data_IF_808958460745
#
_entry.id   IF_808958460745
#
_cell.length_a   1.000
_cell.length_b   1.000
_cell.length_c   1.000
_cell.angle_alpha   90.00
_cell.angle_beta   90.00
_cell.angle_gamma   90.00
#
_symmetry.space_group_name_H-M   'P 1'
#
loop_
_entity.id
_entity.type
_entity.pdbx_description
1 polymer ?
#
# COMPACT_ATOMS: atom_id res chain seq x y z
N UNK A 1 4.23 18.42 0.62
CA UNK A 1 4.49 19.22 2.10
C UNK A 1 4.06 18.55 3.09
N UNK A 2 2.64 18.45 3.08
CA UNK A 2 1.72 17.91 4.58
C UNK A 2 1.96 16.33 4.91
N UNK A 3 2.23 15.85 3.59
CA UNK A 3 2.34 13.96 4.42
C UNK A 3 3.41 13.99 4.73
N UNK A 4 4.56 14.52 4.48
CA UNK A 4 5.88 13.78 4.97
C UNK A 4 6.14 14.20 6.39
N UNK A 5 5.68 15.78 6.87
CA UNK A 5 5.33 15.86 8.12
C UNK A 5 4.67 14.92 9.14
N UNK A 6 3.82 14.77 8.68
CA UNK A 6 2.52 13.09 9.49
C UNK A 6 3.20 12.35 9.45
N UNK A 7 4.01 12.00 8.41
CA UNK A 7 4.77 10.50 8.41
C UNK A 7 6.14 10.90 9.73
N UNK A 8 6.49 11.87 8.97
CA UNK A 8 7.88 11.97 10.14
C UNK A 8 7.23 11.86 11.71
N UNK A 9 6.15 13.03 12.05
CA UNK A 9 5.33 12.51 13.19
C UNK A 9 4.91 11.34 13.63
N UNK A 10 4.36 10.24 12.63
CA UNK A 10 4.10 8.90 12.85
C UNK A 10 5.05 7.95 13.29
N UNK A 11 6.29 8.20 12.32
CA UNK A 11 7.59 7.77 12.43
C UNK A 11 8.07 7.70 14.11
N UNK A 12 8.44 8.96 14.23
CA UNK A 12 8.96 9.46 15.56
C UNK A 12 8.13 8.45 16.58
N UNK A 13 6.86 8.63 16.43
CA UNK A 13 6.13 7.82 17.65
C UNK A 13 6.47 6.68 17.75
N UNK A 14 6.44 5.78 16.58
CA UNK A 14 6.84 4.32 16.60
C UNK A 14 7.97 4.02 17.26
N UNK A 15 8.87 5.00 16.84
CA UNK A 15 10.50 4.81 16.55
C UNK A 15 10.34 5.09 18.62
N UNK A 16 10.20 6.10 19.38
CA UNK A 16 9.71 6.17 20.47
C UNK A 16 9.62 5.30 21.50
N UNK A 17 8.46 4.91 21.17
CA UNK A 17 7.21 4.01 22.18
C UNK A 17 7.34 2.63 22.14
N UNK A 18 7.87 2.54 20.91
CA UNK A 18 8.13 0.46 20.08
C UNK A 18 9.74 0.33 20.33
N UNK A 19 10.54 1.07 20.64
CA UNK A 19 12.08 0.82 20.67
C UNK A 19 12.21 0.52 19.17
N UNK A 20 11.46 0.37 18.07
CA UNK A 20 12.12 -0.37 16.81
C UNK A 20 13.20 1.01 16.09
N UNK A 21 14.62 -0.21 16.27
CA UNK A 21 15.51 0.93 15.87
C UNK A 21 15.80 0.94 14.41
N UNK A 22 14.84 -0.51 13.54
CA UNK A 22 15.25 -1.03 12.20
C UNK A 22 13.70 -0.10 11.24
N UNK A 23 13.72 1.34 11.76
CA UNK A 23 12.58 2.03 10.69
C UNK A 23 13.03 2.38 9.59
N UNK A 24 13.35 1.49 8.13
CA UNK A 24 13.96 1.53 7.26
C UNK A 24 13.52 2.52 6.42
N UNK A 25 13.60 3.53 5.83
CA UNK A 25 13.17 4.57 4.83
C UNK A 25 12.10 4.40 3.84
N UNK A 26 12.34 2.99 3.43
CA UNK A 26 11.89 2.68 2.15
C UNK A 26 10.50 1.70 2.93
N UNK A 27 9.71 0.93 2.07
CA UNK A 27 9.25 -0.22 2.50
C UNK A 27 9.75 -1.39 2.58
N UNK A 28 9.05 -1.87 3.83
CA UNK A 28 9.61 -3.26 4.46
C UNK A 28 8.69 -4.43 3.99
N UNK A 29 8.78 -5.19 2.87
CA UNK A 29 8.24 -6.36 2.47
C UNK A 29 7.77 -7.26 4.21
N UNK A 30 9.18 -7.32 4.42
CA UNK A 30 9.14 -8.30 5.53
C UNK A 30 9.29 -7.43 7.01
N UNK A 31 8.48 -6.59 7.31
CA UNK A 31 7.85 -5.96 8.62
C UNK A 31 6.92 -7.24 9.60
N UNK A 32 6.86 -7.32 10.77
CA UNK A 32 6.70 -8.04 11.21
C UNK A 32 5.35 -8.81 11.78
N UNK A 33 4.41 -7.15 11.28
CA UNK A 33 3.82 -6.56 11.88
C UNK A 33 2.29 -6.46 10.58
N UNK A 34 1.21 -7.34 11.00
CA UNK A 34 -0.02 -7.80 10.24
C UNK A 34 -0.57 -5.79 9.98
N UNK A 35 -0.90 -5.54 10.79
CA UNK A 35 -1.17 -3.58 10.82
C UNK A 35 -0.84 -3.21 9.87
N UNK A 36 0.65 -3.26 9.45
CA UNK A 36 1.54 -2.35 8.40
C UNK A 36 1.43 -3.09 7.15
N UNK A 37 1.29 -4.53 7.06
CA UNK A 37 0.70 -5.35 5.82
C UNK A 37 -0.74 -4.64 4.97
N UNK A 38 -1.72 -4.81 6.34
CA UNK A 38 -2.78 -3.99 6.22
C UNK A 38 -2.50 -3.14 5.03
N UNK A 39 -2.13 -1.57 5.53
CA UNK A 39 -1.66 -0.43 5.02
C UNK A 39 -1.24 -0.55 3.56
N UNK A 40 -0.09 -1.59 3.60
CA UNK A 40 0.08 -1.60 2.18
C UNK A 40 -0.62 -2.00 1.22
N UNK A 41 -1.76 -2.79 1.92
CA UNK A 41 -2.58 -3.37 0.92
C UNK A 41 -3.59 -2.04 0.19
N UNK A 42 -4.19 -1.56 0.96
CA UNK A 42 -5.10 -0.63 0.85
C UNK A 42 -3.89 0.20 -0.07
N UNK A 43 -2.60 0.63 -0.14
CA UNK A 43 -2.33 1.18 -1.23
C UNK A 43 -2.12 0.66 -2.84
N UNK A 44 -1.99 -0.51 -2.42
CA UNK A 44 -1.83 -1.50 -3.75
C UNK A 44 -3.50 -1.35 -4.16
N UNK A 45 -4.23 -2.01 -3.85
CA UNK A 45 -5.81 -1.93 -4.33
C UNK A 45 -6.31 -0.77 -5.02
N UNK A 46 -5.99 0.30 -4.28
CA UNK A 46 -5.98 1.97 -5.02
C UNK A 46 -5.11 2.16 -6.04
N UNK A 47 -4.12 0.81 -6.16
CA UNK A 47 -3.16 1.70 -7.61
C UNK A 47 -3.67 0.13 -8.45
N UNK A 48 -4.17 -0.66 -8.29
CA UNK A 48 -4.80 -1.55 -9.44
C UNK A 48 -6.38 -1.10 -9.55
N UNK A 49 -6.92 -0.60 -8.65
CA UNK A 49 -8.10 0.28 -9.04
C UNK A 49 -7.72 1.03 -10.26
N UNK A 50 -6.89 2.10 -9.95
CA UNK A 50 -6.46 3.20 -10.70
C UNK A 50 -5.99 2.75 -12.22
N UNK A 51 -5.20 1.41 -12.37
CA UNK A 51 -4.41 0.63 -13.32
C UNK A 51 -6.18 0.17 -14.05
N UNK A 52 -6.95 0.08 -13.63
CA UNK A 52 -7.97 -1.04 -14.35
C UNK A 52 -8.70 0.15 -14.61
N UNK A 53 -9.54 1.26 -13.71
CA UNK A 53 -10.74 1.99 -14.20
C UNK A 53 -9.96 3.59 -14.36
N UNK A 54 -9.06 4.08 -14.38
CA UNK A 54 -8.72 4.97 -14.58
C UNK A 54 -9.08 6.05 -13.39
N UNK A 55 -9.31 7.40 -13.80
CA UNK A 55 -9.96 8.21 -12.25
C UNK A 55 -11.18 7.58 -12.25
N UNK A 56 -11.60 7.91 -10.71
CA UNK A 56 -12.93 7.30 -10.51
C UNK A 56 -13.10 8.33 -10.00
N UNK A 57 -14.18 8.94 -9.36
CA UNK A 57 -14.68 10.00 -8.52
C UNK A 57 -14.97 9.63 -6.84
N UNK A 58 -15.05 8.29 -6.69
CA UNK A 58 -14.60 7.98 -5.46
C UNK A 58 -13.27 6.93 -5.49
N UNK A 59 -11.95 6.58 -5.57
CA UNK A 59 -11.90 5.63 -5.47
C UNK A 59 -11.30 4.87 -3.96
N UNK A 60 -10.88 3.81 -3.81
CA UNK A 60 -10.32 2.48 -2.68
C UNK A 60 -9.96 3.69 -1.46
N UNK A 61 -8.88 4.66 -1.25
CA UNK A 61 -8.45 5.13 -0.51
C UNK A 61 -9.60 6.62 0.47
N UNK A 62 -10.46 7.00 -1.06
CA UNK A 62 -11.46 7.80 -0.23
C UNK A 62 -12.70 6.97 0.57
N UNK A 63 -12.97 5.52 0.04
CA UNK A 63 -14.16 5.39 0.37
C UNK A 63 -13.76 4.25 1.76
N UNK A 64 -12.91 3.87 1.89
CA UNK A 64 -12.13 2.62 2.01
C UNK A 64 -11.16 2.75 3.63
N UNK A 65 -9.95 3.74 3.47
CA UNK A 65 -9.06 3.84 3.87
C UNK A 65 -9.43 4.32 6.16
N UNK A 66 -10.41 5.09 6.28
CA UNK A 66 -10.58 5.46 7.77
C UNK A 66 -11.29 3.67 8.11
N UNK A 67 -12.14 3.02 7.54
CA UNK A 67 -12.51 2.34 7.98
C UNK A 67 -11.90 1.34 8.13
N UNK A 68 -10.77 1.01 7.11
CA UNK A 68 -9.96 -0.55 6.84
C UNK A 68 -8.59 0.27 8.44
N UNK A 69 -8.48 1.35 8.17
CA UNK A 69 -7.53 1.57 9.46
C UNK A 69 -8.03 1.03 10.45
N UNK A 70 -9.18 0.92 10.87
CA UNK A 70 -9.98 0.82 12.55
C UNK A 70 -10.32 -0.66 11.92
N UNK A 71 -10.87 -1.45 11.41
CA UNK A 71 -11.69 -3.05 11.11
C UNK A 71 -11.12 -3.30 9.58
N UNK A 72 -9.65 -3.94 9.40
CA UNK A 72 -9.27 -4.27 8.42
C UNK A 72 -9.76 -5.47 8.05
N UNK A 73 -10.22 -6.21 9.00
CA UNK A 73 -10.50 -7.61 8.77
C UNK A 73 -11.94 -7.23 7.60
N UNK A 74 -12.70 -6.60 7.68
CA UNK A 74 -13.98 -6.76 6.93
C UNK A 74 -14.08 -5.96 6.00
N UNK A 75 -12.64 -4.91 5.46
CA UNK A 75 -12.44 -4.31 4.49
C UNK A 75 -11.92 -5.18 3.68
N UNK A 76 -10.88 -5.35 3.83
CA UNK A 76 -9.72 -6.44 2.89
C UNK A 76 -10.25 -7.54 2.19
N UNK A 77 -11.24 -8.31 2.91
CA UNK A 77 -12.11 -9.31 1.87
C UNK A 77 -12.47 -9.02 0.91
N UNK A 78 -13.65 -7.63 1.20
CA UNK A 78 -14.18 -7.09 -0.10
C UNK A 78 -13.61 -6.38 -1.67
N UNK A 79 -12.30 -6.13 -0.70
CA UNK A 79 -11.34 -5.46 -1.88
C UNK A 79 -10.95 -6.36 -2.56
N UNK A 80 -10.37 -7.51 -2.07
CA UNK A 80 -9.77 -8.39 -2.14
C UNK A 80 -10.73 -9.07 -3.48
N UNK A 81 -11.80 -9.06 -3.02
CA UNK A 81 -13.41 -9.52 -4.16
C UNK A 81 -13.50 -8.81 -5.39
N UNK A 82 -13.19 -7.60 -5.25
CA UNK A 82 -13.14 -6.44 -6.19
C UNK A 82 -11.85 -6.45 -7.15
N UNK A 83 -10.62 -6.77 -6.25
CA UNK A 83 -9.59 -7.02 -7.16
C UNK A 83 -9.51 -8.04 -8.26
N UNK A 84 -10.14 -9.05 -7.97
CA UNK A 84 -10.31 -9.88 -9.31
C UNK A 84 -10.81 -9.26 -10.46
N UNK A 85 -11.95 -8.21 -9.91
CA UNK A 85 -12.79 -7.64 -11.18
C UNK A 85 -11.74 -6.46 -11.64
N UNK A 86 -11.03 -6.38 -11.66
CA UNK A 86 -10.20 -4.97 -11.94
C UNK A 86 -8.64 -5.79 -12.34
N UNK A 87 -8.05 -7.11 -11.97
CA UNK A 87 -6.80 -7.53 -12.16
C UNK A 87 -7.47 -8.21 -14.16
N UNK A 88 -9.08 -8.60 -14.20
CA UNK A 88 -9.56 -8.98 -15.24
C UNK A 88 -9.43 -7.81 -16.18
N UNK A 89 -9.50 -6.78 -16.29
CA UNK A 89 -9.10 -5.72 -17.18
C UNK A 89 -8.02 -5.04 -17.54
N UNK A 90 -6.93 -5.76 -16.97
CA UNK A 90 -5.25 -5.31 -17.27
C UNK A 90 -5.21 -5.97 -17.96
N UNK A 91 -4.04 -6.04 -18.85
CA UNK A 91 -3.15 -6.84 -20.03
C UNK A 91 -2.54 -8.00 -19.12
N UNK A 92 -2.47 -8.85 -19.42
CA UNK A 92 -2.19 -10.19 -18.82
C UNK A 92 -0.23 -9.91 -18.07
N UNK A 93 0.36 -9.36 -18.49
CA UNK A 93 1.27 -9.18 -17.88
C UNK A 93 1.63 -8.31 -16.50
N UNK A 94 0.71 -7.06 -16.66
CA UNK A 94 0.12 -6.03 -15.87
C UNK A 94 -0.37 -6.82 -14.74
N UNK A 95 -1.69 -7.27 -15.11
CA UNK A 95 -2.73 -8.04 -14.29
C UNK A 95 -1.64 -9.52 -13.18
N UNK A 96 -0.84 -9.59 -13.90
CA UNK A 96 0.04 -10.81 -13.21
C UNK A 96 1.11 -10.19 -12.17
N UNK A 97 1.53 -8.94 -12.67
CA UNK A 97 2.43 -8.02 -11.55
C UNK A 97 1.67 -7.59 -10.37
N UNK A 98 0.36 -7.33 -10.22
CA UNK A 98 -0.15 -6.95 -9.26
C UNK A 98 -0.84 -7.88 -8.57
N UNK A 99 -1.58 -9.22 -8.81
CA UNK A 99 -1.53 -10.48 -8.40
C UNK A 99 -0.44 -11.19 -7.52
N UNK A 100 0.54 -11.06 -8.34
CA UNK A 100 1.95 -11.53 -6.75
C UNK A 100 2.03 -10.74 -5.86
N UNK A 101 2.45 -9.30 -6.29
CA UNK A 101 2.34 -7.99 -5.33
C UNK A 101 1.43 -8.06 -4.43
N UNK A 102 -0.04 -8.61 -4.38
CA UNK A 102 -1.33 -8.86 -3.89
C UNK A 102 -0.82 -10.12 -3.35
N UNK A 103 -0.78 -11.43 -3.48
CA UNK A 103 -0.39 -12.56 -3.01
C UNK A 103 0.84 -12.19 -1.96
N UNK A 104 2.25 -11.75 -2.24
CA UNK A 104 2.90 -11.41 -1.65
C UNK A 104 2.61 -10.27 -0.19
N UNK A 105 1.87 -9.45 -0.36
CA UNK A 105 1.14 -8.78 0.82
C UNK A 105 0.38 -9.41 1.96
N UNK A 106 -0.32 -10.51 1.01
CA UNK A 106 -1.34 -10.62 1.87
C UNK A 106 -0.60 -12.59 2.32
N UNK A 107 0.47 -12.88 2.05
CA UNK A 107 0.88 -13.70 2.81
C UNK A 107 1.95 -13.70 3.96
N UNK A 108 2.04 -11.99 3.88
CA UNK A 108 2.34 -11.43 5.13
C UNK A 108 1.55 -10.85 6.26
N UNK A 109 0.74 -10.70 5.95
CA UNK A 109 -0.64 -10.85 6.74
C UNK A 109 -0.30 -12.20 7.86
N UNK A 110 -0.51 -13.27 7.39
CA UNK A 110 -0.12 -14.23 8.28
C UNK A 110 -1.44 -14.55 7.85
N UNK A 111 -1.87 -16.01 8.84
CA UNK A 111 -2.91 -16.87 8.77
C UNK A 111 -4.46 -16.23 9.01
N UNK A 112 -4.46 -15.05 9.54
CA UNK A 112 -5.71 -13.63 9.97
C UNK A 112 -5.44 -12.54 10.04
N UNK A 113 -6.53 -11.89 9.19
CA UNK A 113 -6.40 -10.26 9.26
C UNK A 113 -7.06 -9.87 10.13
N UNK A 114 -5.94 -8.87 11.10
CA UNK A 114 -6.71 -8.39 11.86
C UNK A 114 -8.28 -7.95 11.92
N UNK A 115 -9.49 -8.13 12.66
CA UNK A 115 -10.42 -7.76 13.12
C UNK A 115 -10.53 -6.16 13.45
N UNK A 116 -9.90 -5.90 14.35
CA UNK A 116 -9.66 -4.34 14.75
C UNK A 116 -8.10 -3.99 14.82
N UNK A 117 -8.02 -2.89 14.94
CA UNK A 117 -6.42 -2.39 14.96
C UNK A 117 -6.76 -1.16 15.87
N UNK A 118 -5.46 -1.57 17.43
CA UNK A 118 -5.31 -0.12 18.45
C UNK A 118 -4.72 1.46 17.33
N UNK A 119 -5.15 1.80 18.63
CA UNK A 119 -4.40 3.08 17.91
C UNK A 119 -2.63 3.05 17.48
N UNK A 120 -2.34 2.67 17.99
CA UNK A 120 -0.69 2.27 17.60
C UNK A 120 -0.71 1.55 16.04
N UNK A 121 -1.57 0.27 16.30
CA UNK A 121 -1.52 -0.31 14.97
C UNK A 121 -2.22 0.06 14.16
N UNK A 122 -2.62 1.34 14.31
CA UNK A 122 -3.53 2.23 12.96
C UNK A 122 -2.05 3.06 12.48
N UNK A 123 -1.18 3.44 13.46
CA UNK A 123 -0.03 3.98 12.95
C UNK A 123 0.81 3.25 12.18
N UNK A 124 0.75 2.04 12.36
CA UNK A 124 1.33 1.11 11.72
C UNK A 124 0.73 0.78 10.50
N UNK A 125 -0.38 0.78 9.94
CA UNK A 125 -1.40 1.36 9.32
C UNK A 125 -0.60 2.28 8.41
N UNK A 126 -1.70 3.15 8.57
CA UNK A 126 -0.52 4.16 7.87
C UNK A 126 0.54 4.44 7.47
N UNK A 127 1.88 4.01 8.38
CA UNK A 127 2.80 3.73 7.83
C UNK A 127 3.34 3.06 6.51
N UNK A 128 2.92 1.20 6.46
CA UNK A 128 2.83 0.77 5.66
C UNK A 128 1.80 1.28 4.23
N UNK A 129 1.17 2.15 4.47
CA UNK A 129 0.07 2.48 3.42
C UNK A 129 0.98 3.41 2.44
N UNK A 130 1.79 4.73 3.18
CA UNK A 130 2.74 5.66 2.84
C UNK A 130 4.34 5.07 2.29
N UNK A 131 4.28 4.12 3.14
CA UNK A 131 6.17 3.83 2.24
C UNK A 131 5.55 2.47 0.68
N UNK A 132 4.61 2.23 1.23
CA UNK A 132 4.17 1.11 0.05
C UNK A 132 3.53 2.40 -1.36
N UNK A 133 2.63 3.22 -0.89
CA UNK A 133 2.33 4.52 -2.06
C UNK A 133 3.74 4.92 -2.41
N UNK A 134 4.75 5.23 -1.55
CA UNK A 134 6.19 6.16 -2.58
C UNK A 134 6.91 5.00 -3.09
N UNK A 135 7.12 4.06 -2.47
CA UNK A 135 7.16 2.28 -3.14
C UNK A 135 6.71 2.63 -4.40
N UNK A 136 5.31 2.60 -4.55
CA UNK A 136 4.54 2.41 -6.24
C UNK A 136 5.11 3.66 -7.28
N UNK A 137 5.12 5.20 -6.73
CA UNK A 137 5.46 6.26 -7.24
C UNK A 137 7.22 6.29 -7.98
N UNK A 138 8.00 5.77 -6.91
CA UNK A 138 9.18 5.70 -7.43
C UNK A 138 9.31 4.31 -8.70
N UNK A 139 8.81 3.69 -8.86
CA UNK A 139 8.36 2.78 -10.32
C UNK A 139 8.67 4.00 -11.12
N UNK A 140 7.33 4.94 -11.20
CA UNK A 140 7.21 5.66 -12.52
C UNK A 140 7.89 6.48 -13.22
N UNK A 141 9.27 6.97 -12.17
CA UNK A 141 9.96 7.87 -12.48
C UNK A 141 10.67 7.50 -13.55
N UNK A 142 11.21 6.05 -13.50
CA UNK A 142 12.06 5.22 -13.91
C UNK A 142 11.85 5.00 -15.64
N UNK A 143 10.90 5.42 -16.08
CA UNK A 143 10.04 5.16 -17.33
C UNK A 143 9.68 6.38 -18.03
N UNK A 144 10.39 7.77 -17.81
CA UNK A 144 10.25 8.88 -18.37
C UNK A 144 11.57 9.74 -18.12
N UNK A 145 12.75 8.77 -19.06
CA UNK A 145 13.67 9.38 -19.84
C UNK A 145 13.35 9.23 -21.20
N UNK A 146 13.58 10.82 -22.38
CA UNK A 146 13.38 10.73 -23.18
C UNK A 146 14.92 10.16 -24.15
N UNK A 147 15.10 9.08 -24.62
CA UNK A 147 15.89 9.03 -25.48
C UNK A 147 16.47 9.57 -25.95
N UNK A 148 17.76 10.48 -25.82
CA UNK A 148 18.44 11.46 -26.87
C UNK A 148 19.58 10.35 -27.51
N UNK A 149 18.98 10.48 -29.04
CA UNK A 149 19.37 9.78 -29.86
C UNK A 149 21.10 10.48 -30.29
N UNK A 150 22.07 9.95 -30.07
CA UNK A 150 23.31 10.64 -30.73
C UNK A 150 23.69 11.07 -31.92
N UNK A 151 23.88 12.20 -31.84
CA UNK A 151 24.51 12.59 -33.08
C UNK A 151 26.02 12.62 -33.20
N UNK A 152 26.66 11.81 -34.01
CA UNK A 152 27.47 11.74 -34.79
C UNK A 152 27.80 10.72 -35.69
#
# INVERSE_FOLDING_TARGET
PASHARMALIKAYLIRNRGDNNMKPHMNPDHPHPAYHCGRAIALFARLQRAALGDVGAGVVQRYYTAASQTPGLILGRLAANAKNHLGKLDGGLAWWYENQLAGIMSSIGDFVPRTLTLEEQSLFALGYYQQLAALNAGKQVTSEPESTPSN
#
